data_IF_453989581403
#
_entry.id   IF_453989581403
#
_cell.length_a   1.000
_cell.length_b   1.000
_cell.length_c   1.000
_cell.angle_alpha   90.00
_cell.angle_beta   90.00
_cell.angle_gamma   90.00
#
_symmetry.space_group_name_H-M   'P 1'
#
loop_
_entity.id
_entity.type
_entity.pdbx_description
1 polymer ?
#
# COMPACT_ATOMS: atom_id res chain seq x y z
N UNK A 1 -1.51 4.38 -1.62
CA UNK A 1 -2.75 5.27 -0.60
C UNK A 1 -2.34 4.63 0.94
N UNK A 2 -2.19 5.65 1.74
CA UNK A 2 -2.53 5.31 3.20
C UNK A 2 -4.15 5.99 3.43
N UNK A 3 -5.05 5.05 3.69
CA UNK A 3 -6.65 5.50 4.02
C UNK A 3 -6.72 6.41 4.83
N UNK A 4 -7.53 7.60 5.15
CA UNK A 4 -8.17 8.25 6.02
C UNK A 4 -7.08 9.48 6.14
N UNK A 5 -7.01 10.44 7.07
CA UNK A 5 -6.17 11.70 6.88
C UNK A 5 -6.89 12.21 8.66
N UNK A 6 -6.21 13.51 8.63
CA UNK A 6 -6.84 14.19 10.16
C UNK A 6 -7.74 14.77 10.13
N UNK A 7 -7.88 15.30 8.89
CA UNK A 7 -9.83 15.62 8.50
C UNK A 7 -10.71 14.67 8.53
N UNK A 8 -10.63 13.32 8.11
CA UNK A 8 -11.43 12.74 7.84
C UNK A 8 -10.49 11.24 8.51
N UNK A 9 -10.94 10.86 9.71
CA UNK A 9 -10.14 9.99 10.70
C UNK A 9 -10.97 9.12 10.21
N UNK A 10 -9.82 8.05 10.23
CA UNK A 10 -11.09 6.14 10.62
C UNK A 10 -11.04 6.35 12.09
N UNK A 11 -11.61 5.32 12.19
CA UNK A 11 -11.95 3.71 13.47
C UNK A 11 -10.43 4.27 14.38
N UNK A 12 -11.02 4.37 15.75
CA UNK A 12 -10.16 4.49 17.22
C UNK A 12 -10.61 3.49 17.70
N UNK A 13 -9.63 2.80 18.11
CA UNK A 13 -9.41 1.83 19.47
C UNK A 13 -8.31 1.19 19.78
N UNK A 14 -8.44 0.68 21.29
CA UNK A 14 -7.16 -0.25 21.68
C UNK A 14 -6.03 0.80 21.61
N UNK A 15 -6.14 2.24 22.39
CA UNK A 15 -5.18 3.61 22.03
C UNK A 15 -4.51 3.77 20.52
N UNK A 16 -5.28 3.14 19.49
CA UNK A 16 -4.55 3.42 18.05
C UNK A 16 -5.20 4.05 17.08
N UNK A 17 -4.71 5.02 16.03
CA UNK A 17 -5.99 5.55 15.27
C UNK A 17 -5.16 4.66 13.35
N UNK A 18 -5.92 4.79 13.62
CA UNK A 18 -5.86 4.14 12.32
C UNK A 18 -5.40 4.85 10.83
N UNK A 19 -5.82 6.16 10.86
CA UNK A 19 -4.77 7.02 9.68
C UNK A 19 -3.32 7.00 10.49
N UNK A 20 -3.51 7.24 11.44
CA UNK A 20 -1.87 6.62 11.67
C UNK A 20 -1.01 5.76 11.43
N UNK A 21 -1.56 4.44 11.49
CA UNK A 21 -1.11 2.95 11.01
C UNK A 21 -0.95 3.04 9.94
N UNK A 22 -2.22 3.29 8.52
CA UNK A 22 -2.20 3.32 7.33
C UNK A 22 -1.06 4.02 6.92
N UNK A 23 -0.71 5.35 7.52
CA UNK A 23 0.53 6.70 6.86
C UNK A 23 1.86 5.49 6.98
N UNK A 24 1.73 5.12 8.27
CA UNK A 24 3.25 3.69 8.43
C UNK A 24 2.96 2.96 7.88
N UNK A 25 2.56 2.22 7.36
CA UNK A 25 2.17 1.30 6.13
C UNK A 25 2.62 1.44 4.92
N UNK A 26 2.00 2.56 4.28
CA UNK A 26 1.80 2.79 3.28
C UNK A 26 3.66 3.38 2.87
N UNK A 27 4.05 4.21 3.95
CA UNK A 27 5.60 4.81 4.13
C UNK A 27 6.12 3.02 3.66
N UNK A 28 6.32 2.36 4.59
CA UNK A 28 7.01 0.97 4.86
C UNK A 28 7.02 0.53 3.31
N UNK A 29 5.53 0.28 2.68
CA UNK A 29 5.63 -0.17 1.54
C UNK A 29 6.24 0.45 0.30
N UNK A 30 6.26 1.78 0.06
CA UNK A 30 6.89 2.91 -0.75
C UNK A 30 8.26 2.42 -0.82
N UNK A 31 8.68 2.80 0.64
CA UNK A 31 10.37 2.59 0.78
C UNK A 31 10.89 0.93 0.48
N UNK A 32 9.96 0.01 0.42
CA UNK A 32 10.51 -0.93 0.42
C UNK A 32 10.54 -1.75 -1.09
N UNK A 33 9.17 -1.00 -2.17
CA UNK A 33 9.34 -0.96 -3.52
C UNK A 33 10.20 0.11 -4.16
N UNK A 34 10.62 1.15 -3.65
CA UNK A 34 11.89 2.00 -3.93
C UNK A 34 13.49 1.42 -4.15
N UNK A 35 13.42 -0.13 -3.89
CA UNK A 35 14.51 -0.72 -3.90
C UNK A 35 14.33 -1.76 -4.94
N UNK A 36 13.33 -0.95 -6.15
CA UNK A 36 13.12 -2.24 -7.67
C UNK A 36 13.74 -0.89 -8.43
N UNK A 37 13.84 -1.39 -10.02
CA UNK A 37 14.27 -0.55 -10.63
C UNK A 37 13.50 -0.10 -12.21
N UNK A 38 12.00 -0.99 -11.92
CA UNK A 38 11.03 -1.07 -13.19
C UNK A 38 9.70 -0.68 -12.24
N UNK A 39 9.57 0.20 -11.13
CA UNK A 39 8.36 0.31 -10.30
C UNK A 39 8.74 2.14 -9.94
N UNK A 40 8.04 2.99 -10.22
CA UNK A 40 7.68 4.45 -9.88
C UNK A 40 6.56 4.67 -8.95
N UNK A 41 6.85 4.69 -7.51
CA UNK A 41 5.48 4.37 -6.49
C UNK A 41 5.86 6.10 -5.98
N UNK A 42 4.30 6.54 -6.10
CA UNK A 42 3.53 7.51 -5.96
C UNK A 42 2.85 7.63 -4.39
N UNK A 43 3.14 8.45 -3.40
CA UNK A 43 1.77 8.12 -2.02
C UNK A 43 1.27 9.24 -2.12
N UNK A 44 0.01 9.25 -1.51
CA UNK A 44 -1.02 10.27 -1.77
C UNK A 44 -1.00 11.04 -0.40
N UNK A 45 0.18 10.63 0.44
CA UNK A 45 -0.28 11.54 1.20
C UNK A 45 1.28 11.28 2.39
N UNK A 46 2.09 11.93 2.39
CA UNK A 46 3.22 11.95 3.79
C UNK A 46 3.08 12.01 4.78
N UNK A 47 2.14 12.89 5.37
CA UNK A 47 1.47 13.30 6.60
C UNK A 47 0.40 13.13 7.19
N UNK A 48 0.18 13.76 8.20
CA UNK A 48 -1.42 13.14 8.65
C UNK A 48 -2.50 14.16 7.58
N UNK A 49 -2.22 15.25 7.07
CA UNK A 49 -2.33 16.45 6.00
C UNK A 49 -3.61 15.44 5.35
N UNK A 50 -4.66 15.85 4.60
CA UNK A 50 -5.33 15.74 3.32
C UNK A 50 -4.30 15.49 2.40
N UNK A 51 -4.99 14.93 1.08
CA UNK A 51 -4.20 15.51 -0.07
C UNK A 51 -4.67 16.65 -0.80
N UNK A 52 -5.57 16.85 -0.33
CA UNK A 52 -6.34 18.39 -0.39
C UNK A 52 -7.32 18.58 0.30
N UNK A 53 -7.70 19.86 1.10
CA UNK A 53 -8.32 20.34 1.88
C UNK A 53 -10.00 19.98 1.59
N UNK A 54 -10.38 18.84 1.02
CA UNK A 54 -11.60 18.97 0.95
C UNK A 54 -12.74 17.93 1.44
N UNK A 55 -13.99 18.39 1.04
CA UNK A 55 -15.15 17.72 1.43
C UNK A 55 -14.78 15.76 1.36
N UNK A 56 -15.06 15.07 1.93
CA UNK A 56 -14.91 13.62 2.48
C UNK A 56 -15.16 12.98 0.98
N UNK A 57 -16.29 13.26 0.43
CA UNK A 57 -16.14 12.43 -0.90
C UNK A 57 -15.27 13.33 -2.28
N UNK A 58 -14.95 14.30 -2.40
CA UNK A 58 -14.15 15.19 -3.09
C UNK A 58 -12.62 14.43 -2.63
N UNK A 59 -12.29 14.29 -1.64
CA UNK A 59 -11.18 13.44 -0.92
C UNK A 59 -10.67 12.02 -1.38
N UNK A 60 -11.95 11.31 -1.49
CA UNK A 60 -11.75 10.03 -1.94
C UNK A 60 -11.22 9.88 -3.39
N UNK A 61 -12.62 10.88 -4.21
CA UNK A 61 -12.24 11.09 -5.41
C UNK A 61 -10.73 11.43 -6.15
N UNK A 62 -10.36 12.34 -5.40
CA UNK A 62 -8.71 13.43 -5.45
C UNK A 62 -7.69 12.07 -5.35
N UNK A 63 -8.01 11.09 -4.77
CA UNK A 63 -7.00 9.68 -4.66
C UNK A 63 -7.04 9.06 -5.88
N UNK A 64 -8.04 8.94 -6.59
CA UNK A 64 -7.93 8.17 -8.11
C UNK A 64 -7.56 9.01 -9.11
N UNK A 65 -8.17 10.33 -9.25
CA UNK A 65 -8.39 11.45 -9.95
C UNK A 65 -6.08 11.97 -10.21
N UNK A 66 -5.26 11.68 -8.53
CA UNK A 66 -4.18 11.67 -8.75
C UNK A 66 -3.22 9.90 -9.59
N UNK A 67 -3.88 9.24 -9.46
CA UNK A 67 -3.62 7.85 -9.82
C UNK A 67 -4.15 7.87 -11.31
N UNK A 68 -5.21 8.30 -11.75
CA UNK A 68 -5.11 8.83 -13.30
C UNK A 68 -4.49 9.67 -13.87
N UNK A 69 -4.09 10.74 -13.23
CA UNK A 69 -2.87 12.12 -13.96
C UNK A 69 -1.57 11.05 -14.10
N UNK A 70 -1.49 10.66 -13.18
CA UNK A 70 -0.54 9.62 -12.85
C UNK A 70 0.06 8.93 -13.84
N UNK A 71 -1.12 8.12 -14.43
CA UNK A 71 -1.10 6.93 -15.52
C UNK A 71 -0.82 5.49 -14.82
N UNK A 72 -0.99 5.72 -13.29
CA UNK A 72 -0.68 4.63 -12.42
C UNK A 72 -1.14 2.89 -13.08
N UNK A 73 -0.54 2.47 -12.94
CA UNK A 73 -0.97 0.85 -13.51
C UNK A 73 -2.02 0.17 -12.07
N UNK A 74 -1.80 0.59 -10.87
CA UNK A 74 -2.86 0.50 -9.88
C UNK A 74 -2.91 1.33 -8.55
N UNK A 75 -3.82 1.36 -7.92
CA UNK A 75 -4.07 2.34 -6.69
C UNK A 75 -4.32 1.31 -5.48
N UNK A 76 -3.61 0.92 -4.94
CA UNK A 76 -3.37 0.16 -3.30
C UNK A 76 -3.24 1.18 -2.03
N UNK A 77 -4.66 0.76 -1.62
CA UNK A 77 -5.11 1.78 -0.35
C UNK A 77 -5.34 0.76 0.82
N UNK A 78 -4.31 1.05 1.77
CA UNK A 78 -3.92 0.53 3.16
C UNK A 78 -5.11 1.21 4.26
N UNK A 79 -5.47 0.31 4.87
CA UNK A 79 -7.00 0.64 6.70
C UNK A 79 -6.80 -0.14 6.87
N UNK A 80 -7.28 -0.46 8.29
CA UNK A 80 -7.49 -1.04 8.95
C UNK A 80 -9.24 -1.28 9.54
N UNK A 81 -9.57 -2.44 9.69
CA UNK A 81 -11.19 -2.67 10.04
C UNK A 81 -11.49 -1.95 11.22
N UNK A 82 -12.85 -2.08 11.49
CA UNK A 82 -13.28 -1.62 12.58
C UNK A 82 -14.75 -2.66 12.71
N UNK A 83 -15.22 -3.74 13.73
CA UNK A 83 -15.84 -4.47 14.21
C UNK A 83 -16.82 -3.93 15.45
N UNK A 84 -18.15 -3.84 15.37
CA UNK A 84 -18.92 -3.77 16.95
C UNK A 84 -18.71 -4.58 17.36
N UNK A 85 -18.72 -5.53 17.55
CA UNK A 85 -18.81 -7.00 18.38
C UNK A 85 -17.22 -7.49 18.72
N UNK A 86 -16.18 -6.98 18.35
CA UNK A 86 -14.94 -6.67 18.49
C UNK A 86 -14.36 -8.67 18.66
N UNK A 87 -14.98 -9.13 17.89
CA UNK A 87 -14.78 -10.83 17.86
C UNK A 87 -13.97 -10.90 16.11
N UNK A 88 -14.20 -10.36 15.19
CA UNK A 88 -13.32 -10.05 14.18
C UNK A 88 -11.96 -9.98 13.65
N UNK A 89 -11.19 -10.96 13.93
CA UNK A 89 -9.75 -11.06 13.33
C UNK A 89 -9.14 -11.24 11.66
N UNK A 90 -8.31 -10.46 11.49
CA UNK A 90 -7.74 -10.88 10.16
C UNK A 90 -7.87 -9.61 9.45
N UNK A 91 -6.99 -9.81 7.93
CA UNK A 91 -7.08 -9.17 7.27
C UNK A 91 -7.95 -9.46 6.24
N UNK A 92 -8.67 -8.61 5.21
CA UNK A 92 -9.24 -8.84 3.96
C UNK A 92 -8.92 -7.84 2.79
N UNK A 93 -9.54 -8.42 1.72
CA UNK A 93 -9.58 -7.10 0.66
C UNK A 93 -10.52 -6.83 -0.16
N UNK A 94 -11.07 -5.44 -0.20
CA UNK A 94 -11.89 -4.93 -0.63
C UNK A 94 -11.77 -4.88 -2.08
N UNK A 95 -12.28 -5.35 -3.11
CA UNK A 95 -11.45 -5.44 -5.07
C UNK A 95 -12.62 -5.00 -5.52
N UNK A 96 -12.82 -4.85 -6.67
CA UNK A 96 -13.90 -5.12 -7.94
C UNK A 96 -14.66 -5.62 -7.76
N UNK A 97 -16.31 -5.86 -7.76
CA UNK A 97 -16.90 -6.69 -8.31
C UNK A 97 -16.72 -7.13 -9.60
N UNK A 98 -17.05 -8.26 -9.98
CA UNK A 98 -16.75 -8.61 -11.66
C UNK A 98 -18.53 -8.71 -12.04
N UNK A 99 -18.87 -7.55 -12.22
CA UNK A 99 -20.26 -6.65 -12.67
C UNK A 99 -19.80 -7.09 -14.58
N UNK A 100 -19.24 -7.27 -15.02
CA UNK A 100 -18.71 -7.35 -16.67
C UNK A 100 -18.55 -6.08 -17.32
N UNK A 101 -18.71 -4.91 -16.71
CA UNK A 101 -18.35 -3.70 -16.76
C UNK A 101 -17.07 -3.16 -17.27
N UNK A 102 -16.16 -3.96 -16.51
CA UNK A 102 -14.68 -3.63 -16.56
C UNK A 102 -14.03 -4.71 -16.23
N UNK A 103 -13.93 -5.81 -16.72
CA UNK A 103 -13.53 -7.50 -16.45
C UNK A 103 -12.08 -7.20 -16.12
N UNK A 104 -11.33 -6.61 -16.72
CA UNK A 104 -9.80 -6.18 -16.88
C UNK A 104 -9.38 -5.91 -15.43
N UNK A 105 -10.01 -4.98 -15.04
CA UNK A 105 -10.10 -3.87 -13.75
C UNK A 105 -10.20 -4.92 -12.86
N UNK A 106 -11.56 -5.76 -12.63
CA UNK A 106 -11.94 -6.96 -11.44
C UNK A 106 -11.24 -8.34 -11.54
N UNK A 107 -10.38 -8.65 -12.76
CA UNK A 107 -9.35 -9.57 -12.59
C UNK A 107 -8.27 -8.88 -12.14
N UNK A 108 -7.71 -7.96 -12.23
CA UNK A 108 -6.76 -7.30 -12.16
C UNK A 108 -6.66 -7.09 -10.17
N UNK A 109 -7.54 -6.68 -9.75
CA UNK A 109 -7.76 -6.36 -8.35
C UNK A 109 -7.30 -7.71 -7.52
N UNK A 110 -8.36 -8.60 -8.00
CA UNK A 110 -8.65 -9.97 -7.72
C UNK A 110 -6.97 -10.64 -7.28
N UNK A 111 -6.22 -10.84 -8.59
CA UNK A 111 -5.26 -11.31 -8.97
C UNK A 111 -4.19 -10.57 -7.61
N UNK A 112 -3.83 -8.92 -7.38
CA UNK A 112 -2.80 -8.73 -6.73
C UNK A 112 -3.42 -8.41 -5.75
N UNK A 113 -4.57 -8.47 -4.89
CA UNK A 113 -5.35 -8.85 -3.89
C UNK A 113 -4.46 -10.41 -3.47
N UNK A 114 -4.85 -11.17 -4.19
CA UNK A 114 -4.58 -12.70 -3.61
C UNK A 114 -2.94 -12.46 -3.51
N UNK A 115 -1.91 -11.86 -4.10
CA UNK A 115 -0.86 -12.22 -4.38
C UNK A 115 -0.12 -10.92 -2.82
N UNK A 116 -1.18 -9.89 -2.33
CA UNK A 116 -0.51 -9.33 -0.94
C UNK A 116 -0.76 -10.11 -0.05
N UNK A 117 -2.42 -11.05 -0.09
CA UNK A 117 -3.37 -11.65 0.92
C UNK A 117 -1.67 -13.01 1.38
N UNK A 118 -1.32 -13.47 0.53
CA UNK A 118 -0.10 -14.27 0.53
C UNK A 118 0.65 -13.89 1.25
N UNK A 119 1.36 -12.57 1.40
CA UNK A 119 2.12 -12.23 1.52
C UNK A 119 2.08 -11.70 3.26
N UNK A 120 0.57 -11.22 3.42
CA UNK A 120 0.65 -10.84 5.30
C UNK A 120 0.42 -12.18 5.82
N UNK A 121 -0.59 -13.53 5.24
CA UNK A 121 -0.09 -14.87 5.98
C UNK A 121 1.12 -15.19 6.44
N UNK A 122 2.00 -14.72 5.21
CA UNK A 122 3.37 -15.57 6.11
C UNK A 122 4.13 -14.29 7.36
N UNK A 123 3.33 -13.57 7.67
CA UNK A 123 3.17 -12.66 9.16
C UNK A 123 2.42 -13.79 10.16
N UNK A 124 1.49 -14.51 9.76
CA UNK A 124 0.72 -15.06 10.84
C UNK A 124 -0.70 -14.66 10.59
N UNK A 125 -1.29 -13.75 9.51
CA UNK A 125 -2.38 -12.91 10.05
C UNK A 125 -3.32 -13.50 8.86
N UNK A 126 -4.74 -14.28 9.85
CA UNK A 126 -5.43 -14.85 9.36
C UNK A 126 -6.35 -14.06 8.17
N UNK A 127 -6.31 -15.12 7.15
CA UNK A 127 -7.13 -13.99 5.65
C UNK A 127 -8.43 -14.35 5.89
N UNK A 128 -9.32 -13.21 5.90
CA UNK A 128 -10.73 -13.11 5.73
C UNK A 128 -11.28 -13.10 3.85
N UNK A 129 -10.30 -12.88 3.02
CA UNK A 129 -10.85 -13.54 1.72
C UNK A 129 -10.91 -12.19 1.15
N UNK A 130 -12.13 -12.07 0.21
CA UNK A 130 -12.31 -10.71 -0.57
C UNK A 130 -13.58 -10.36 -0.52
N UNK A 131 -13.89 -9.27 0.07
CA UNK A 131 -15.64 -8.77 0.11
C UNK A 131 -15.52 -7.55 -1.12
N UNK A 132 -16.63 -8.38 -1.47
CA UNK A 132 -17.34 -7.54 -2.87
C UNK A 132 -18.64 -6.83 -2.54
N UNK A 133 -18.48 -4.94 -2.17
CA UNK A 133 -19.58 -4.75 -1.67
C UNK A 133 -20.34 -3.33 -3.12
N UNK A 134 -21.60 -3.99 -3.07
CA UNK A 134 -22.35 -2.92 -4.14
C UNK A 134 -23.10 -2.05 -3.68
N UNK A 135 -23.30 -0.84 -4.53
CA UNK A 135 -24.67 -0.30 -4.45
C UNK A 135 -25.72 -0.87 -4.64
N UNK A 136 -27.15 0.16 -4.47
CA UNK A 136 -28.72 -0.65 -4.64
C UNK A 136 -29.04 0.41 -5.19
N UNK A 137 -28.88 1.60 -5.17
CA UNK A 137 -29.26 2.88 -5.83
C UNK A 137 -28.55 3.19 -7.30
N UNK A 138 -27.29 2.50 -7.23
CA UNK A 138 -26.19 3.24 -8.42
C UNK A 138 -25.72 2.25 -9.33
N UNK A 139 -26.10 2.21 -10.82
CA UNK A 139 -24.84 1.30 -11.61
C UNK A 139 -24.19 1.73 -12.38
N UNK A 140 -23.12 0.76 -13.01
CA UNK A 140 -22.78 1.38 -14.17
C UNK A 140 -23.25 1.53 -15.61
N UNK A 141 -22.72 2.04 -16.26
CA UNK A 141 -23.23 1.99 -18.14
C UNK A 141 -23.92 0.63 -18.89
N UNK A 142 -23.47 -0.39 -18.29
CA UNK A 142 -23.85 -1.40 -18.63
C UNK A 142 -25.18 -2.17 -17.88
N UNK A 143 -25.39 -1.12 -16.75
CA UNK A 143 -26.63 -1.77 -15.85
C UNK A 143 -26.32 -3.18 -14.26
N UNK A 144 -25.06 -3.06 -14.63
CA UNK A 144 -24.82 -3.61 -13.26
C UNK A 144 -24.45 -2.86 -12.11
N UNK A 145 -24.62 -3.42 -10.64
CA UNK A 145 -24.76 -2.49 -9.48
C UNK A 145 -23.03 -2.14 -9.30
N UNK A 146 -23.04 -0.47 -8.98
CA UNK A 146 -21.83 -0.33 -9.16
C UNK A 146 -20.93 -0.73 -7.53
N UNK A 147 -19.69 -0.77 -7.57
CA UNK A 147 -18.94 -0.86 -6.40
C UNK A 147 -19.25 0.38 -5.30
N UNK A 148 -19.67 0.15 -4.07
CA UNK A 148 -19.59 0.53 -2.89
C UNK A 148 -18.87 1.40 -2.78
N UNK A 149 -17.67 0.72 -2.01
CA UNK A 149 -16.29 1.65 -2.22
C UNK A 149 -16.09 2.71 -2.80
N UNK A 150 -16.03 3.90 -2.66
CA UNK A 150 -15.51 5.14 -3.80
C UNK A 150 -14.05 4.65 -4.34
N UNK A 151 -13.04 4.44 -3.47
CA UNK A 151 -11.62 4.13 -4.43
C UNK A 151 -11.69 2.94 -5.88
N UNK A 152 -12.09 1.87 -5.03
CA UNK A 152 -12.78 0.69 -6.09
C UNK A 152 -14.14 1.22 -7.27
N UNK A 153 -14.66 1.91 -6.96
CA UNK A 153 -15.70 2.40 -8.06
C UNK A 153 -15.02 2.97 -8.85
N UNK A 154 -14.25 4.47 -8.20
CA UNK A 154 -13.42 5.40 -8.63
C UNK A 154 -12.39 4.69 -10.15
N UNK A 155 -12.45 3.37 -9.69
CA UNK A 155 -11.06 2.72 -10.39
C UNK A 155 -11.54 1.94 -11.43
N UNK A 156 -12.56 1.21 -11.05
CA UNK A 156 -13.46 0.86 -12.38
C UNK A 156 -14.20 2.09 -13.24
N UNK A 157 -14.24 2.84 -13.42
CA UNK A 157 -14.60 4.11 -13.65
C UNK A 157 -13.53 4.53 -14.74
N UNK A 158 -12.35 4.41 -13.70
CA UNK A 158 -11.14 5.48 -14.46
C UNK A 158 -10.06 4.15 -15.31
N UNK A 159 -10.49 2.74 -15.46
CA UNK A 159 -9.81 2.16 -15.73
C UNK A 159 -8.58 1.63 -15.10
N UNK A 160 -8.26 2.00 -13.85
CA UNK A 160 -7.06 1.73 -12.73
C UNK A 160 -7.51 0.97 -11.70
N UNK A 161 -6.77 -0.64 -11.74
CA UNK A 161 -7.09 -1.48 -11.10
C UNK A 161 -6.67 -0.50 -9.01
N UNK A 162 -8.21 -0.83 -8.74
CA UNK A 162 -7.93 -0.34 -7.32
C UNK A 162 -8.70 -0.94 -6.27
N UNK A 163 -8.14 -1.61 -5.13
CA UNK A 163 -8.35 -2.16 -4.11
C UNK A 163 -7.97 -1.25 -2.94
N UNK A 164 -9.02 -1.79 -1.81
CA UNK A 164 -8.33 -1.57 -0.51
C UNK A 164 -7.85 -2.87 0.41
N UNK A 165 -6.86 -2.80 1.15
CA UNK A 165 -6.25 -3.73 2.22
C UNK A 165 -7.12 -3.56 3.80
N UNK A 166 -7.70 -4.19 4.37
CA UNK A 166 -7.74 -3.93 5.86
C UNK A 166 -6.60 -5.14 6.37
N UNK A 167 -5.88 -4.47 6.87
CA UNK A 167 -4.78 -5.39 7.49
C UNK A 167 -5.29 -5.93 8.47
N UNK A 168 -6.25 -5.72 9.26
CA UNK A 168 -6.96 -6.66 10.37
C UNK A 168 -7.93 -5.72 11.15
N UNK A 169 -8.29 -5.63 12.92
CA UNK A 169 -9.27 -4.99 13.24
C UNK A 169 -8.70 -4.17 14.19
N UNK A 170 -9.38 -2.65 14.29
CA UNK A 170 -8.18 -2.13 15.55
C UNK A 170 -9.16 -2.01 16.78
N UNK A 171 -10.50 -2.59 16.43
CA UNK A 171 -11.39 -3.02 17.51
C UNK A 171 -10.89 -4.67 18.48
N UNK A 172 -10.13 -5.50 17.69
CA UNK A 172 -9.47 -6.64 18.09
C UNK A 172 -8.37 -6.12 19.17
N UNK A 173 -8.44 -6.59 20.20
CA UNK A 173 -7.28 -6.52 21.05
C UNK A 173 -5.97 -7.04 20.10
N UNK A 174 -6.33 -8.75 20.00
CA UNK A 174 -5.21 -9.32 19.36
C UNK A 174 -4.53 -8.84 17.91
N UNK A 175 -5.21 -8.42 17.16
CA UNK A 175 -4.77 -7.21 16.00
C UNK A 175 -3.92 -6.22 16.39
N UNK A 176 -4.35 -5.61 17.23
CA UNK A 176 -3.44 -4.60 17.34
C UNK A 176 -2.62 -5.00 18.50
N UNK A 177 -1.97 -5.98 19.16
CA UNK A 177 -1.17 -6.05 20.10
C UNK A 177 0.02 -7.53 18.89
N UNK A 178 -0.28 -7.74 17.78
CA UNK A 178 0.50 -8.37 17.25
C UNK A 178 0.72 -7.98 15.71
N UNK A 179 0.01 -6.49 15.42
CA UNK A 179 0.42 -5.80 14.25
C UNK A 179 0.39 -4.58 13.54
N UNK A 180 -0.16 -3.74 14.56
CA UNK A 180 -0.77 -2.53 15.00
C UNK A 180 0.44 -1.34 16.02
N UNK A 181 0.68 -1.95 16.96
CA UNK A 181 1.11 -1.29 18.36
C UNK A 181 2.35 -1.02 17.97
N UNK A 182 3.21 -1.24 17.63
CA UNK A 182 4.85 -1.13 17.07
C UNK A 182 4.86 -0.61 15.90
N UNK A 183 6.12 0.48 15.97
CA UNK A 183 6.12 1.02 14.35
C UNK A 183 6.81 -0.43 13.81
N UNK A 184 7.59 -1.43 14.41
CA UNK A 184 8.14 -2.41 13.67
C UNK A 184 7.06 -2.96 12.91
N UNK A 185 6.07 -4.03 13.72
CA UNK A 185 4.77 -4.68 13.15
C UNK A 185 4.12 -3.72 12.30
N UNK A 186 3.84 -2.27 12.23
CA UNK A 186 3.25 -1.59 10.94
C UNK A 186 4.41 -1.32 9.89
N UNK A 187 5.71 -1.59 10.42
CA UNK A 187 6.39 -1.71 8.91
C UNK A 187 6.33 -2.98 8.39
N UNK A 188 6.36 -3.98 9.45
CA UNK A 188 6.57 -5.67 8.42
C UNK A 188 5.26 -5.73 7.61
N UNK A 189 3.87 -5.29 8.22
CA UNK A 189 2.61 -5.22 7.12
C UNK A 189 3.14 -4.63 5.78
N UNK A 190 3.42 -2.97 5.64
CA UNK A 190 4.24 -2.50 4.84
C UNK A 190 4.99 -2.93 3.84
N UNK A 191 5.89 -3.74 4.51
CA UNK A 191 6.94 -4.40 3.60
C UNK A 191 6.05 -5.90 3.38
N UNK A 192 5.42 -6.42 3.75
CA UNK A 192 4.44 -8.13 3.35
C UNK A 192 4.12 -7.36 1.72
N UNK A 193 2.88 -6.14 2.32
CA UNK A 193 2.01 -5.44 0.74
C UNK A 193 3.52 -5.38 -0.36
N UNK A 194 4.03 -4.60 -0.05
CA UNK A 194 5.01 -4.52 -1.16
C UNK A 194 5.87 -5.64 -1.86
N UNK A 195 6.15 -6.64 -0.88
CA UNK A 195 6.32 -8.47 -1.50
C UNK A 195 5.15 -8.59 -2.47
N UNK A 196 4.17 -8.46 -1.78
CA UNK A 196 2.85 -9.07 -2.98
C UNK A 196 2.80 -8.16 -4.08
N UNK A 197 2.76 -6.84 -3.90
CA UNK A 197 2.81 -6.15 -5.36
C UNK A 197 4.01 -6.70 -5.83
N UNK A 198 5.29 -7.02 -5.70
CA UNK A 198 6.35 -7.13 -6.32
C UNK A 198 6.00 -8.55 -7.46
N UNK A 199 5.76 -9.59 -6.27
CA UNK A 199 5.25 -11.09 -6.72
C UNK A 199 4.53 -10.69 -8.00
N UNK A 200 3.40 -9.82 -8.11
CA UNK A 200 2.39 -10.11 -9.08
C UNK A 200 2.92 -9.31 -9.98
N UNK A 201 3.85 -7.89 -10.01
CA UNK A 201 4.31 -7.24 -10.99
C UNK A 201 5.41 -8.24 -11.80
N UNK A 202 5.90 -8.87 -11.21
CA UNK A 202 7.27 -9.53 -11.56
C UNK A 202 8.58 -8.72 -11.56
N UNK A 203 8.54 -7.62 -10.53
CA UNK A 203 9.46 -6.35 -10.10
C UNK A 203 10.93 -6.83 -10.54
N UNK A 204 11.95 -6.34 -10.93
CA UNK A 204 13.01 -6.39 -10.53
C UNK A 204 13.79 -5.95 -9.85
N UNK A 205 14.59 -6.07 -8.85
CA UNK A 205 15.65 -5.22 -7.79
C UNK A 205 16.69 -4.95 -8.68
N UNK A 206 17.01 -3.70 -8.28
CA UNK A 206 18.08 -2.61 -8.83
C UNK A 206 19.28 -3.57 -8.38
N UNK A 207 19.86 -3.46 -9.82
CA UNK A 207 21.33 -4.25 -10.09
C UNK A 207 21.90 -2.83 -10.01
N UNK A 208 22.71 -2.22 -9.44
CA UNK A 208 23.80 -1.31 -9.48
C UNK A 208 25.17 -2.18 -9.54
N UNK A 209 25.69 -1.84 -10.34
CA UNK A 209 27.33 -2.81 -10.50
C UNK A 209 28.22 -1.80 -9.41
N UNK A 210 29.02 -1.80 -8.90
CA UNK A 210 29.44 -0.90 -8.21
C UNK A 210 30.51 -1.49 -6.66
N UNK A 211 31.12 -1.11 -5.66
CA UNK A 211 31.63 -1.55 -4.79
C UNK A 211 31.27 -0.62 -3.58
N UNK A 212 31.96 -0.87 -2.28
CA UNK A 212 32.10 -0.17 -1.07
C UNK A 212 33.24 0.28 -1.29
N UNK A 213 33.00 1.53 -0.89
CA UNK A 213 34.28 2.37 -0.49
C UNK A 213 33.97 3.52 0.89
N UNK A 214 35.42 3.04 1.65
CA UNK A 214 35.18 4.22 2.71
C UNK A 214 36.28 5.36 2.36
N UNK A 215 35.82 6.35 2.54
CA UNK A 215 36.09 7.38 2.26
C UNK A 215 35.77 8.92 3.72
N UNK A 216 37.30 8.80 3.98
CA UNK A 216 36.90 9.83 5.17
C UNK A 216 36.36 9.18 6.55
N UNK A 217 37.00 7.69 6.62
CA UNK A 217 35.79 6.95 7.73
C UNK A 217 34.24 6.81 7.74
N UNK A 218 33.75 7.14 6.68
CA UNK A 218 32.52 6.60 5.81
C UNK A 218 32.49 6.06 5.08
N UNK A 219 31.46 4.82 4.81
CA UNK A 219 30.99 3.97 3.68
C UNK A 219 30.24 4.35 2.59
N UNK A 220 30.05 4.27 1.40
CA UNK A 220 30.04 4.70 0.63
C UNK A 220 29.73 3.24 -0.24
N UNK A 221 28.46 3.31 -1.33
CA UNK A 221 28.07 2.60 -2.04
C UNK A 221 29.12 3.48 -3.92
N UNK A 222 29.94 2.88 -4.53
CA UNK A 222 30.34 3.49 -5.52
C UNK A 222 30.32 2.62 -6.66
N UNK A 223 29.43 3.70 -7.78
CA UNK A 223 29.30 2.69 -9.05
C UNK A 223 30.40 2.47 -10.19
N UNK A 224 30.12 2.22 -11.19
CA UNK A 224 31.20 1.88 -12.38
C UNK A 224 31.77 3.30 -12.55
N UNK A 225 30.94 3.95 -12.88
CA UNK A 225 31.05 5.55 -13.27
C UNK A 225 31.84 6.49 -12.13
N UNK A 226 32.40 5.94 -11.15
CA UNK A 226 32.85 6.83 -9.66
C UNK A 226 31.36 7.80 -9.11
N UNK A 227 30.62 7.29 -9.29
CA UNK A 227 29.26 8.34 -8.58
C UNK A 227 28.67 7.37 -7.49
N UNK A 228 28.92 8.06 -6.37
CA UNK A 228 28.08 7.74 -4.36
C UNK A 228 26.85 7.71 -4.74
N UNK A 229 26.06 6.43 -4.31
CA UNK A 229 24.91 5.94 -5.12
C UNK A 229 24.03 6.17 -3.35
N UNK A 230 23.05 6.82 -3.29
CA UNK A 230 21.99 7.11 -2.30
C UNK A 230 20.92 6.14 -2.51
N UNK A 231 20.14 5.58 -1.53
CA UNK A 231 18.80 4.95 -1.46
C UNK A 231 19.71 3.35 -0.84
N UNK A 232 18.82 2.74 -1.45
CA UNK A 232 19.12 0.80 -1.53
C UNK A 232 19.94 0.69 -2.83
N UNK A 233 20.75 -0.17 -2.59
CA UNK A 233 21.76 -1.09 -3.44
C UNK A 233 21.44 -2.35 -2.71
N UNK A 234 21.52 -3.58 -3.30
CA UNK A 234 21.40 -5.04 -3.29
C UNK A 234 22.85 -5.54 -4.26
N UNK A 235 23.92 -5.88 -3.09
CA UNK A 235 25.20 -6.68 -3.18
C UNK A 235 25.10 -7.65 -2.21
N UNK A 236 25.65 -8.84 -3.31
CA UNK A 236 25.87 -10.34 -2.78
C UNK A 236 24.57 -10.97 -2.08
N UNK A 237 23.38 -10.80 -2.79
CA UNK A 237 22.35 -10.88 -2.47
C UNK A 237 21.69 -10.21 -0.82
N UNK A 238 22.59 -9.29 -0.83
CA UNK A 238 22.26 -8.48 0.97
C UNK A 238 21.46 -6.61 0.72
N UNK A 239 20.61 -6.53 1.20
CA UNK A 239 20.16 -5.12 1.12
C UNK A 239 21.05 -3.72 2.18
N UNK A 240 21.75 -2.94 1.63
CA UNK A 240 22.35 -1.65 2.21
C UNK A 240 21.50 -0.78 1.36
N UNK A 241 21.50 0.59 2.58
CA UNK A 241 20.65 1.47 2.58
C UNK A 241 22.01 2.77 2.89
N UNK A 242 21.92 3.34 1.69
CA UNK A 242 22.90 4.99 1.92
C UNK A 242 21.93 5.61 1.98
N UNK A 243 22.26 6.80 3.13
CA UNK A 243 21.90 8.12 3.63
C UNK A 243 21.19 8.68 2.01
N UNK A 244 19.89 9.25 1.64
CA UNK A 244 19.29 10.00 0.67
C UNK A 244 20.44 11.31 0.29
N UNK A 245 20.32 11.93 1.20
CA UNK A 245 21.52 13.38 0.82
C UNK A 245 22.71 13.30 0.94
N UNK A 246 23.49 12.68 1.78
CA UNK A 246 24.77 12.26 2.37
C UNK A 246 25.65 10.82 1.22
N UNK A 247 24.76 10.25 0.86
CA UNK A 247 24.96 8.88 0.52
C UNK A 247 26.05 7.93 1.28
N UNK A 248 25.93 8.29 2.60
CA UNK A 248 26.68 7.97 3.30
C UNK A 248 25.86 6.19 4.08
N UNK A 249 26.58 4.86 4.29
CA UNK A 249 25.48 3.93 4.80
C UNK A 249 25.08 3.94 5.82
N UNK A 250 23.92 3.94 6.31
CA UNK A 250 23.23 3.98 7.78
C UNK A 250 23.71 3.06 8.38
#
# INVERSE_FOLDING_TARGET
DPGHCKSHKGAKANGIKEEDVNLDIGKACRNYLNKYSDVTVYITRTNNKCLKRLKLGDCLTARNHLAKRLSADSLVSFHINWDPDKKRSGAMILAAYNSGYNKYVSTTTQALGSSIMANLQELGIKSEGFWFRTLDDEKYKNGAKADYYSIVREGVLNKIPSLIIEHGYVSNKSDCNNYFKTAEQRKSLGVADAKGIINYYKLSAKNIEGDFQTISGKTYFVDKEGNKIAGWVKKDGKWYHFNNKTAVMN
#
